data_IF_922531000986
#
_entry.id   IF_922531000986
#
_cell.length_a   1.000
_cell.length_b   1.000
_cell.length_c   1.000
_cell.angle_alpha   90.00
_cell.angle_beta   90.00
_cell.angle_gamma   90.00
#
_symmetry.space_group_name_H-M   'P 1'
#
loop_
_entity.id
_entity.type
_entity.pdbx_description
1 polymer ?
#
# COMPACT_ATOMS: atom_id res chain seq x y z
N UNK A 1 12.64 13.65 -18.70
CA UNK A 1 13.64 14.01 -17.86
C UNK A 1 12.77 14.67 -16.32
N UNK A 2 12.28 14.03 -15.38
CA UNK A 2 12.04 15.08 -14.31
C UNK A 2 12.50 16.15 -13.73
N UNK A 3 12.38 16.78 -13.04
CA UNK A 3 12.98 17.79 -12.28
C UNK A 3 12.36 18.01 -10.62
N UNK A 4 13.44 17.62 -9.69
CA UNK A 4 13.16 17.76 -8.47
C UNK A 4 12.92 19.24 -8.45
N UNK A 5 11.95 19.86 -7.50
CA UNK A 5 11.73 21.30 -7.18
C UNK A 5 11.69 21.21 -5.72
N UNK A 6 11.26 20.95 -5.20
CA UNK A 6 10.88 20.91 -3.76
C UNK A 6 10.60 19.03 -3.06
N UNK A 7 10.99 19.45 -1.47
CA UNK A 7 10.57 18.28 -1.31
C UNK A 7 9.55 18.70 0.25
N UNK A 8 8.24 18.79 0.53
CA UNK A 8 7.44 18.95 1.33
C UNK A 8 7.52 18.12 2.48
N UNK A 9 8.17 18.53 3.75
CA UNK A 9 7.28 17.34 5.04
C UNK A 9 5.95 17.32 5.39
N UNK A 10 5.52 18.53 5.17
CA UNK A 10 3.80 18.68 5.52
C UNK A 10 3.23 19.93 4.53
N UNK A 11 2.82 18.45 3.20
CA UNK A 11 1.88 18.72 2.13
C UNK A 11 0.28 18.84 2.85
N UNK A 12 0.15 20.28 1.74
CA UNK A 12 -1.74 20.39 2.82
C UNK A 12 -2.42 19.29 2.78
N UNK A 13 -3.22 18.36 3.79
CA UNK A 13 -3.90 17.80 3.21
C UNK A 13 -5.57 18.22 3.78
N UNK A 14 -5.62 19.23 3.88
CA UNK A 14 -7.10 19.82 4.18
C UNK A 14 -7.57 19.87 2.74
N UNK A 15 -9.13 19.60 2.11
CA UNK A 15 -9.52 19.52 1.35
C UNK A 15 -11.04 20.96 1.01
N UNK A 16 -10.14 21.40 -0.87
CA UNK A 16 -10.83 21.94 -1.18
C UNK A 16 -12.06 22.20 -2.26
N UNK A 17 -11.88 20.74 -2.53
CA UNK A 17 -12.49 20.09 -3.77
C UNK A 17 -13.23 18.35 -3.56
N UNK A 18 -14.17 17.54 -4.33
CA UNK A 18 -14.22 16.74 -4.12
C UNK A 18 -13.73 15.83 -4.09
N UNK A 19 -13.08 15.99 -5.61
CA UNK A 19 -11.84 15.27 -6.28
C UNK A 19 -10.55 15.19 -5.36
N UNK A 20 -10.16 16.21 -4.84
CA UNK A 20 -8.99 16.73 -3.46
C UNK A 20 -9.98 15.80 -2.47
N UNK A 21 -10.63 15.58 -1.93
CA UNK A 21 -11.27 15.12 -0.42
C UNK A 21 -11.11 13.34 -1.16
N UNK A 22 -11.42 13.19 -2.40
CA UNK A 22 -11.08 11.21 -2.53
C UNK A 22 -9.85 11.21 -2.31
N UNK A 23 -9.20 11.83 -2.89
CA UNK A 23 -7.46 11.84 -3.51
C UNK A 23 -6.90 11.71 -1.90
N UNK A 24 -6.31 12.54 -1.15
CA UNK A 24 -6.26 13.13 0.05
C UNK A 24 -6.58 12.00 0.97
N UNK A 25 -8.20 11.74 1.03
CA UNK A 25 -8.88 10.73 1.78
C UNK A 25 -8.23 9.21 1.97
N UNK A 26 -8.27 8.98 0.52
CA UNK A 26 -7.27 8.12 -0.35
C UNK A 26 -6.13 7.54 0.17
N UNK A 27 -5.30 8.71 -0.13
CA UNK A 27 -3.89 8.72 0.16
C UNK A 27 -3.38 8.18 1.81
N UNK A 28 -4.00 8.68 2.80
CA UNK A 28 -4.17 8.19 3.95
C UNK A 28 -4.84 7.34 4.44
N UNK A 29 -5.94 6.60 4.21
CA UNK A 29 -6.57 5.49 4.22
C UNK A 29 -5.49 4.28 3.74
N UNK A 30 -4.42 4.58 2.72
CA UNK A 30 -3.44 3.68 2.13
C UNK A 30 -2.29 3.61 2.83
N UNK A 31 -1.94 5.04 3.45
CA UNK A 31 -1.05 4.96 4.21
C UNK A 31 -0.97 4.23 5.49
N UNK A 32 -2.41 4.13 6.22
CA UNK A 32 -2.80 3.36 7.40
C UNK A 32 -2.69 1.32 6.88
N UNK A 33 -2.52 1.59 5.59
CA UNK A 33 -2.76 0.20 5.62
C UNK A 33 -1.42 -0.09 4.97
N UNK A 34 -0.50 0.53 4.32
CA UNK A 34 0.77 0.33 4.48
C UNK A 34 1.87 -0.05 5.59
N UNK A 35 1.45 1.43 6.94
CA UNK A 35 2.08 0.94 8.12
C UNK A 35 1.05 -0.18 9.50
N UNK A 36 0.19 -0.96 8.28
CA UNK A 36 -0.52 -2.27 8.84
C UNK A 36 -1.03 -1.87 9.92
N UNK A 37 -1.36 -0.94 10.06
CA UNK A 37 -2.25 -0.33 11.85
C UNK A 37 -3.12 -1.07 11.82
N UNK A 38 -4.13 -1.50 11.21
CA UNK A 38 -5.32 -2.63 11.04
C UNK A 38 -4.79 -4.47 11.18
N UNK A 39 -3.57 -4.34 11.05
CA UNK A 39 -3.15 -6.37 11.05
C UNK A 39 -3.88 -6.85 9.90
N UNK A 40 -4.07 -6.19 8.29
CA UNK A 40 -4.63 -6.87 7.30
C UNK A 40 -4.01 -7.72 6.32
N UNK A 41 -2.34 -7.04 6.69
CA UNK A 41 -1.85 -7.86 5.41
C UNK A 41 -0.85 -9.04 6.11
N UNK A 42 -0.96 -9.00 7.75
CA UNK A 42 -0.01 -10.21 8.28
C UNK A 42 1.35 -9.93 7.97
N UNK A 43 2.23 -9.31 7.98
CA UNK A 43 3.32 -8.63 7.68
C UNK A 43 3.55 -9.13 6.24
N UNK A 44 3.04 -9.29 5.34
CA UNK A 44 3.26 -9.53 3.58
C UNK A 44 3.74 -8.13 2.87
N UNK A 45 4.71 -8.28 2.16
CA UNK A 45 5.29 -7.07 1.72
C UNK A 45 4.87 -6.92 0.27
N UNK A 46 3.62 -5.84 -0.22
CA UNK A 46 3.06 -5.94 -1.17
C UNK A 46 3.80 -5.16 -2.22
N UNK A 47 4.00 -5.36 -3.06
CA UNK A 47 4.57 -4.40 -4.77
C UNK A 47 3.37 -2.93 -4.84
N UNK A 48 2.14 -2.97 -4.49
CA UNK A 48 1.48 -2.20 -4.90
C UNK A 48 0.62 -2.22 -2.89
N UNK A 49 0.13 -1.35 -2.87
CA UNK A 49 -1.04 -1.08 -1.93
C UNK A 49 -1.71 0.28 -2.22
N UNK A 50 -3.08 -0.09 -2.34
CA UNK A 50 -4.15 0.94 -2.83
C UNK A 50 -3.55 1.83 -4.32
N UNK A 51 -3.25 3.39 -3.72
CA UNK A 51 -2.38 4.13 -4.84
C UNK A 51 -0.81 3.99 -4.45
N UNK A 52 -0.30 3.32 -3.55
CA UNK A 52 1.38 3.58 -3.47
C UNK A 52 1.92 2.29 -3.97
N UNK A 53 3.21 2.47 -4.00
CA UNK A 53 4.06 1.38 -5.37
C UNK A 53 5.17 1.41 -4.71
N UNK A 54 5.67 0.14 -4.17
CA UNK A 54 7.08 -0.19 -3.84
C UNK A 54 8.11 -0.31 -5.07
N UNK A 55 8.87 0.98 -4.57
CA UNK A 55 9.93 0.95 -5.42
C UNK A 55 11.24 0.88 -5.27
N UNK A 56 11.79 0.43 -3.59
CA UNK A 56 13.12 0.78 -2.99
C UNK A 56 12.46 -0.37 -1.91
N UNK A 57 13.43 -1.44 -1.91
CA UNK A 57 13.77 -2.60 -0.44
C UNK A 57 14.99 -3.15 -0.61
N UNK A 58 15.97 -2.48 0.11
CA UNK A 58 17.30 -2.91 -0.04
C UNK A 58 17.77 -3.06 -1.42
N UNK A 59 16.95 -2.34 -2.33
CA UNK A 59 17.91 -1.91 -3.49
C UNK A 59 16.70 -1.36 -4.79
N UNK A 60 16.66 -1.32 -5.57
CA UNK A 60 15.64 -0.67 -6.72
C UNK A 60 14.24 -2.12 -6.46
N UNK A 61 13.63 -2.22 -6.58
CA UNK A 61 12.69 -3.38 -7.06
C UNK A 61 12.33 -3.43 -8.67
N UNK A 62 12.42 -4.02 -9.30
CA UNK A 62 12.36 -4.57 -10.48
C UNK A 62 10.78 -5.37 -10.80
N UNK A 63 10.14 -4.81 -11.67
CA UNK A 63 8.64 -5.91 -11.60
C UNK A 63 9.11 -6.65 -12.65
N UNK A 64 8.18 -7.70 -12.46
CA UNK A 64 8.20 -9.18 -13.85
C UNK A 64 8.00 -8.77 -14.89
N UNK A 65 6.94 -7.58 -15.32
CA UNK A 65 6.62 -6.82 -16.62
C UNK A 65 7.59 -5.53 -16.90
N UNK A 66 8.84 -5.32 -16.40
CA UNK A 66 9.32 -4.17 -16.14
C UNK A 66 10.65 -4.33 -17.26
N UNK A 67 11.06 -5.31 -18.12
CA UNK A 67 11.80 -5.93 -19.03
C UNK A 67 12.12 -4.86 -20.20
N UNK A 68 11.00 -4.24 -20.71
CA UNK A 68 10.98 -3.40 -21.67
C UNK A 68 10.75 -2.03 -20.59
N UNK A 69 10.19 -1.40 -19.73
CA UNK A 69 9.52 -0.36 -18.96
C UNK A 69 10.61 0.87 -18.43
N UNK A 70 10.92 1.71 -18.73
CA UNK A 70 11.84 2.65 -18.14
C UNK A 70 11.89 3.05 -16.58
N UNK A 71 10.54 3.30 -16.42
CA UNK A 71 10.19 3.49 -14.63
C UNK A 71 9.98 2.25 -13.86
N UNK A 72 10.48 2.34 -12.67
CA UNK A 72 10.16 1.65 -11.64
C UNK A 72 8.28 2.22 -10.95
N UNK A 73 8.03 2.70 -11.32
CA UNK A 73 6.76 3.36 -10.63
C UNK A 73 5.20 3.41 -11.58
N UNK A 74 4.24 3.03 -11.10
CA UNK A 74 3.29 3.04 -11.69
C UNK A 74 2.58 4.54 -11.55
N UNK A 75 3.24 5.63 -10.88
CA UNK A 75 2.34 7.27 -10.89
C UNK A 75 2.00 7.39 -12.09
N UNK A 76 0.63 8.14 -11.72
CA UNK A 76 0.12 8.40 -13.02
C UNK A 76 -0.83 7.53 -13.82
N UNK A 77 -0.57 5.81 -13.14
CA UNK A 77 -1.40 4.98 -14.25
C UNK A 77 -2.89 5.04 -13.08
N UNK A 78 -3.95 4.77 -13.99
CA UNK A 78 -5.63 4.20 -13.49
C UNK A 78 -5.17 3.06 -13.12
N UNK A 79 -5.27 3.06 -11.68
CA UNK A 79 -5.63 1.74 -10.82
C UNK A 79 -7.02 1.69 -9.96
N UNK A 80 -7.86 0.86 -9.68
CA UNK A 80 -9.24 0.86 -9.63
C UNK A 80 -8.69 0.30 -7.72
N UNK A 81 -8.50 1.21 -7.26
CA UNK A 81 -7.69 1.25 -5.53
C UNK A 81 -8.73 0.56 -5.00
N UNK A 82 -10.00 0.33 -4.74
CA UNK A 82 -11.09 -0.89 -4.08
C UNK A 82 -11.34 -1.77 -4.11
N UNK A 83 -10.82 -2.41 -5.69
CA UNK A 83 -10.56 -3.53 -6.21
C UNK A 83 -9.36 -4.02 -5.84
N UNK A 84 -8.36 -3.31 -5.89
CA UNK A 84 -7.06 -4.34 -5.48
C UNK A 84 -7.07 -3.83 -3.92
N UNK A 85 -7.59 -2.88 -2.96
CA UNK A 85 -7.65 -3.31 -1.77
C UNK A 85 -8.43 -4.21 -1.54
N UNK A 86 -9.49 -4.82 -1.84
CA UNK A 86 -10.45 -5.71 -1.49
C UNK A 86 -9.80 -7.37 -2.10
N UNK A 87 -9.09 -7.20 -3.27
CA UNK A 87 -8.36 -8.33 -3.07
C UNK A 87 -6.70 -8.71 -2.16
N UNK A 88 -6.19 -8.00 -1.68
CA UNK A 88 -5.38 -7.72 -1.04
C UNK A 88 -5.87 -8.21 -0.08
N UNK A 89 -7.08 -7.40 0.49
CA UNK A 89 -7.51 -8.16 2.10
C UNK A 89 -8.27 -9.79 1.80
N UNK A 90 -8.76 -10.04 0.62
CA UNK A 90 -9.21 -11.62 0.40
C UNK A 90 -7.82 -12.30 0.28
N UNK A 91 -6.61 -11.97 0.05
CA UNK A 91 -5.72 -12.98 -0.16
C UNK A 91 -5.02 -12.82 1.71
N UNK A 92 -4.97 -11.84 2.19
CA UNK A 92 -3.94 -11.94 3.44
C UNK A 92 -4.72 -11.72 4.42
N UNK A 93 -6.38 -11.42 4.58
CA UNK A 93 -7.30 -11.32 5.56
C UNK A 93 -7.91 -12.91 5.72
N UNK A 94 -6.60 -13.52 6.39
CA UNK A 94 -7.07 -14.81 7.61
C UNK A 94 -5.62 -15.45 7.38
N UNK A 95 -4.79 -15.08 9.22
CA UNK A 95 -5.45 -15.10 10.25
C UNK A 95 -5.42 -14.42 11.02
N UNK A 96 -5.91 -14.47 12.00
CA UNK A 96 -6.34 -13.71 13.20
C UNK A 96 -6.08 -14.68 14.57
N UNK A 97 -5.90 -13.84 15.19
CA UNK A 97 -5.11 -15.10 16.77
C UNK A 97 -6.11 -15.89 16.94
N UNK A 98 -6.49 -17.13 16.22
CA UNK A 98 -6.62 -18.78 16.67
C UNK A 98 -5.93 -19.51 16.32
N UNK A 99 -4.62 -18.96 15.86
CA UNK A 99 -3.63 -19.85 15.87
C UNK A 99 -2.60 -19.66 17.21
N UNK A 100 -2.59 -19.12 17.70
CA UNK A 100 -2.24 -18.52 19.22
C UNK A 100 -2.72 -19.32 20.67
N UNK A 101 -4.23 -19.16 20.07
CA UNK A 101 -4.91 -19.81 21.02
C UNK A 101 -5.11 -21.22 21.22
N UNK A 102 -4.66 -21.36 19.73
CA UNK A 102 -4.49 -23.31 19.73
C UNK A 102 -3.14 -23.84 20.17
N UNK A 103 -2.61 -23.29 20.38
CA UNK A 103 -0.96 -23.70 20.73
C UNK A 103 -0.89 -23.66 22.25
N UNK A 104 -1.60 -22.20 23.31
CA UNK A 104 -1.71 -22.45 24.48
C UNK A 104 -2.98 -22.89 25.21
N UNK A 105 -3.48 -23.86 24.25
CA UNK A 105 -4.57 -24.87 24.50
C UNK A 105 -4.10 -26.10 24.60
N UNK A 106 -3.02 -26.44 23.80
CA UNK A 106 -2.41 -28.15 23.68
C UNK A 106 -1.08 -28.02 25.10
N UNK A 107 -1.34 -26.86 26.18
CA UNK A 107 0.46 -26.99 26.78
C UNK A 107 -0.26 -26.72 28.17
N UNK A 108 -1.40 -27.19 28.74
CA UNK A 108 -2.18 -27.44 30.05
C UNK A 108 -2.32 -28.98 30.30
#
# INVERSE_FOLDING_TARGET
>A
KPWLIEVNASPSISADTINDYELKFGLLHDVYTVLEYETKLGGAVEPTIGGFDLIYNNGPVQREDDRNVMYTSRMGNFVDRDRQLRNLRAVHGKKGPKAERALAATEG
#
